data_IF_991702287648
#
_entry.id   IF_991702287648
#
_cell.length_a   1.000
_cell.length_b   1.000
_cell.length_c   1.000
_cell.angle_alpha   90.00
_cell.angle_beta   90.00
_cell.angle_gamma   90.00
#
_symmetry.space_group_name_H-M   'P 1'
#
loop_
_entity.id
_entity.type
_entity.pdbx_description
1 polymer ?
#
# COMPACT_ATOMS: atom_id res chain seq x y z
N UNK A 1 -11.24 -12.20 3.30
CA UNK A 1 -10.55 -13.35 3.47
C UNK A 1 -9.86 -13.76 4.82
N UNK A 2 -10.00 -14.50 5.83
CA UNK A 2 -8.88 -14.59 7.31
C UNK A 2 -7.86 -15.85 6.75
N UNK A 3 -7.86 -16.20 6.24
CA UNK A 3 -6.92 -17.73 5.88
C UNK A 3 -7.66 -18.09 4.37
N UNK A 4 -6.25 -18.69 3.91
CA UNK A 4 -6.19 -18.91 2.43
C UNK A 4 -4.98 -19.38 2.06
N UNK A 5 -5.13 -20.10 1.04
CA UNK A 5 -3.87 -21.10 0.11
C UNK A 5 -3.20 -19.77 -0.39
N UNK A 6 -1.66 -20.18 -0.19
CA UNK A 6 -0.84 -19.18 -0.36
C UNK A 6 -0.18 -20.78 -1.71
N UNK A 7 0.57 -19.78 -2.66
CA UNK A 7 1.91 -20.41 -3.98
C UNK A 7 2.84 -19.98 -3.21
N UNK A 8 3.38 -20.33 -2.72
CA UNK A 8 4.86 -19.78 -2.44
C UNK A 8 6.09 -20.61 -3.54
N UNK A 9 7.17 -19.54 -3.64
CA UNK A 9 8.37 -20.16 -4.37
C UNK A 9 9.08 -19.44 -3.69
N UNK A 10 10.41 -20.03 -3.32
CA UNK A 10 11.89 -19.40 -2.95
C UNK A 10 13.13 -19.69 -3.90
N UNK A 11 14.03 -18.37 -4.29
CA UNK A 11 15.09 -18.86 -4.97
C UNK A 11 16.46 -18.44 -4.29
N UNK A 12 17.28 -19.32 -4.25
CA UNK A 12 18.90 -18.93 -3.44
C UNK A 12 19.62 -18.67 -4.48
N UNK A 13 20.31 -17.92 -4.52
CA UNK A 13 21.51 -17.21 -5.70
C UNK A 13 22.57 -17.47 -4.53
N UNK A 14 23.97 -16.93 -5.50
CA UNK A 14 25.11 -16.82 -5.33
C UNK A 14 25.71 -15.18 -5.57
N UNK A 15 25.06 -14.32 -6.07
CA UNK A 15 25.37 -12.65 -6.35
C UNK A 15 24.53 -12.00 -6.67
N UNK A 16 24.04 -10.92 -6.15
CA UNK A 16 22.97 -9.90 -5.85
C UNK A 16 22.11 -10.07 -7.25
N UNK A 17 23.18 -9.75 -8.24
CA UNK A 17 22.94 -9.57 -10.08
C UNK A 17 22.04 -10.69 -10.44
N UNK A 18 22.41 -11.91 -10.18
CA UNK A 18 21.55 -13.13 -9.97
C UNK A 18 19.99 -13.51 -9.68
N UNK A 19 20.34 -12.61 -8.58
CA UNK A 19 18.68 -12.69 -7.79
C UNK A 19 18.19 -11.39 -8.54
N UNK A 20 18.34 -10.61 -9.18
CA UNK A 20 17.77 -9.62 -9.87
C UNK A 20 17.49 -10.18 -11.26
N UNK A 21 18.20 -10.72 -12.12
CA UNK A 21 17.83 -11.09 -13.13
C UNK A 21 16.43 -12.59 -12.84
N UNK A 22 16.66 -13.12 -12.07
CA UNK A 22 15.59 -14.11 -11.65
C UNK A 22 14.30 -13.97 -11.29
N UNK A 23 14.22 -12.20 -10.30
CA UNK A 23 13.59 -11.54 -9.95
C UNK A 23 12.57 -10.81 -11.19
N UNK A 24 13.13 -10.44 -11.71
CA UNK A 24 12.94 -9.99 -13.49
C UNK A 24 11.85 -11.28 -14.00
N UNK A 25 12.25 -12.35 -14.37
CA UNK A 25 12.09 -13.57 -14.71
C UNK A 25 10.70 -13.50 -13.86
N UNK A 26 10.52 -13.67 -12.40
CA UNK A 26 9.69 -14.03 -11.62
C UNK A 26 8.38 -12.98 -11.77
N UNK A 27 8.96 -11.63 -12.21
CA UNK A 27 7.90 -10.69 -12.23
C UNK A 27 6.81 -10.51 -13.66
N UNK A 28 8.05 -10.96 -14.77
CA UNK A 28 7.03 -10.82 -15.81
C UNK A 28 6.02 -12.39 -16.08
N UNK A 29 6.59 -13.71 -15.28
CA UNK A 29 5.81 -14.67 -14.83
C UNK A 29 4.53 -14.65 -14.44
N UNK A 30 4.74 -13.25 -13.59
CA UNK A 30 3.13 -12.91 -12.87
C UNK A 30 2.56 -12.46 -13.08
N UNK A 31 2.95 -11.20 -14.48
CA UNK A 31 1.95 -10.82 -15.29
C UNK A 31 1.36 -11.54 -16.34
N UNK A 32 2.39 -12.68 -16.51
CA UNK A 32 1.22 -13.63 -17.47
C UNK A 32 0.58 -14.71 -16.77
N UNK A 33 0.83 -14.91 -15.69
CA UNK A 33 -0.42 -15.48 -14.62
C UNK A 33 -1.70 -14.83 -14.40
N UNK A 34 -1.59 -13.47 -14.20
CA UNK A 34 -2.55 -12.97 -14.09
C UNK A 34 -3.51 -12.72 -15.09
N UNK A 35 -2.86 -12.72 -16.36
CA UNK A 35 -3.65 -12.52 -18.01
C UNK A 35 -4.30 -13.74 -18.26
N UNK A 36 -3.54 -15.07 -17.76
CA UNK A 36 -4.50 -16.09 -17.88
C UNK A 36 -5.35 -16.73 -16.88
N UNK A 37 -5.44 -15.72 -15.76
CA UNK A 37 -6.21 -16.09 -14.81
C UNK A 37 -7.29 -15.09 -15.23
N UNK A 38 -7.48 -14.07 -16.53
CA UNK A 38 -8.74 -13.47 -16.22
C UNK A 38 -9.14 -11.92 -16.09
N UNK A 39 -7.61 -11.56 -15.25
CA UNK A 39 -7.54 -10.41 -14.89
C UNK A 39 -5.96 -9.66 -14.98
N UNK A 40 -6.30 -9.09 -16.75
CA UNK A 40 -4.82 -8.75 -16.81
C UNK A 40 -4.87 -7.12 -16.50
N UNK A 41 -5.59 -7.04 -15.89
CA UNK A 41 -5.43 -5.23 -15.41
C UNK A 41 -5.01 -5.18 -13.74
N UNK A 42 -4.72 -6.79 -13.11
CA UNK A 42 -3.77 -6.37 -12.45
C UNK A 42 -2.28 -5.37 -12.68
N UNK A 43 -2.07 -4.18 -11.69
CA UNK A 43 -0.99 -3.77 -11.73
C UNK A 43 0.12 -4.21 -10.73
N UNK A 44 1.25 -4.29 -11.15
CA UNK A 44 2.68 -3.84 -10.17
C UNK A 44 2.90 -3.03 -9.55
N UNK A 45 3.48 -2.85 -8.42
CA UNK A 45 3.30 -1.31 -7.32
C UNK A 45 4.60 -1.74 -6.57
N UNK A 46 5.42 -1.05 -6.26
CA UNK A 46 6.62 -0.45 -5.84
C UNK A 46 5.84 -1.14 -4.25
N UNK A 47 6.66 -1.45 -3.75
CA UNK A 47 6.14 -1.68 -1.61
C UNK A 47 7.14 -1.69 -0.79
N UNK A 48 6.52 -1.33 0.20
CA UNK A 48 7.33 -1.72 1.48
C UNK A 48 7.84 -2.96 1.62
N UNK A 49 8.98 -3.38 1.59
CA UNK A 49 9.20 -5.22 2.36
C UNK A 49 8.81 -5.25 3.80
N UNK A 50 8.73 -4.43 4.55
CA UNK A 50 7.89 -4.33 5.93
C UNK A 50 8.59 -5.59 6.55
N UNK A 51 7.93 -6.77 7.69
CA UNK A 51 8.36 -7.66 8.50
C UNK A 51 9.16 -9.08 7.43
N UNK A 52 8.70 -9.21 6.19
CA UNK A 52 9.92 -9.79 5.18
C UNK A 52 10.60 -9.58 5.57
N UNK A 53 11.13 -7.65 4.92
CA UNK A 53 12.79 -7.55 4.82
C UNK A 53 13.22 -7.58 3.53
N UNK A 54 14.52 -7.14 3.41
CA UNK A 54 14.91 -6.95 2.11
C UNK A 54 14.45 -5.60 1.41
N UNK A 55 15.56 -5.10 0.58
CA UNK A 55 15.45 -3.84 -0.16
C UNK A 55 14.59 -3.33 -1.20
N UNK A 56 14.20 -4.75 -2.08
CA UNK A 56 13.12 -4.38 -3.41
C UNK A 56 12.27 -5.36 -2.72
N UNK A 57 11.07 -4.91 -3.00
CA UNK A 57 9.78 -5.76 -3.21
C UNK A 57 8.26 -4.65 -4.06
N UNK A 58 7.91 -6.04 -4.83
CA UNK A 58 6.32 -5.66 -5.47
C UNK A 58 5.42 -6.02 -5.36
N UNK A 59 4.07 -5.32 -5.16
CA UNK A 59 3.12 -6.23 -4.92
C UNK A 59 2.15 -6.11 -5.87
N UNK A 60 1.31 -6.97 -6.35
CA UNK A 60 0.40 -7.32 -7.66
C UNK A 60 -1.37 -6.86 -6.81
N UNK A 61 -1.58 -5.31 -7.67
CA UNK A 61 -2.80 -5.31 -7.13
C UNK A 61 -4.30 -5.07 -7.90
N UNK A 62 -4.50 -6.09 -7.73
CA UNK A 62 -6.30 -5.88 -8.55
C UNK A 62 -6.96 -4.17 -8.03
N UNK A 63 -6.99 -3.27 -9.28
CA UNK A 63 -7.54 -1.88 -8.83
C UNK A 63 -9.09 -2.23 -8.68
N UNK A 64 -9.77 -2.14 -7.65
CA UNK A 64 -11.24 -1.90 -7.34
C UNK A 64 -11.56 -1.21 -6.01
N UNK A 65 -12.56 -0.47 -5.82
CA UNK A 65 -13.26 0.38 -4.90
C UNK A 65 -13.35 -0.10 -3.62
N UNK A 66 -13.66 -1.64 -3.83
CA UNK A 66 -13.74 -2.29 -3.00
C UNK A 66 -12.23 -3.09 -1.85
N UNK A 67 -11.11 -2.44 -2.64
CA UNK A 67 -9.40 -2.75 -1.96
C UNK A 67 -9.38 -2.50 -0.50
N UNK A 68 -8.71 -2.96 0.21
CA UNK A 68 -8.11 -2.46 1.69
C UNK A 68 -7.36 -1.24 1.72
N UNK A 69 -6.34 -1.78 0.05
CA UNK A 69 -5.25 -1.27 0.32
C UNK A 69 -5.04 0.12 -0.30
N UNK A 70 -4.90 1.02 -0.44
CA UNK A 70 -4.49 2.52 -1.27
C UNK A 70 -2.89 2.35 -1.84
N UNK A 71 -3.54 2.59 -3.04
CA UNK A 71 -2.47 2.35 -3.98
C UNK A 71 -1.90 3.87 -5.03
N UNK A 72 -0.90 4.20 -4.71
CA UNK A 72 -0.61 5.99 -5.39
C UNK A 72 -0.36 5.15 -6.69
N UNK A 73 -0.69 6.26 -8.62
CA UNK A 73 -0.42 5.87 -9.30
C UNK A 73 -0.33 7.59 -9.49
N UNK A 74 0.48 6.74 -10.59
CA UNK A 74 1.27 8.43 -11.63
C UNK A 74 -0.38 8.48 -13.55
N UNK A 75 -0.48 9.35 -13.25
CA UNK A 75 -1.51 9.20 -14.55
C UNK A 75 -0.46 9.83 -15.97
N UNK A 76 0.83 9.89 -15.65
CA UNK A 76 1.65 10.76 -16.85
C UNK A 76 2.69 9.47 -16.88
N UNK A 77 3.33 8.73 -16.11
CA UNK A 77 4.01 7.78 -16.37
C UNK A 77 3.87 6.37 -15.69
N UNK A 78 4.97 5.14 -15.75
CA UNK A 78 4.60 4.34 -14.90
C UNK A 78 5.15 4.42 -13.14
N UNK A 79 4.86 5.33 -12.46
CA UNK A 79 5.32 5.48 -11.11
C UNK A 79 3.81 4.47 -10.43
N UNK A 80 4.40 3.76 -9.82
CA UNK A 80 2.92 2.68 -9.35
C UNK A 80 3.53 2.66 -7.41
N UNK A 81 3.37 2.66 -6.76
CA UNK A 81 3.73 2.55 -5.22
C UNK A 81 2.49 2.18 -4.56
N UNK A 82 2.63 1.17 -3.33
CA UNK A 82 1.52 1.46 -2.43
C UNK A 82 1.78 2.80 -1.10
N UNK A 83 0.96 2.92 -0.64
CA UNK A 83 0.91 4.50 0.11
C UNK A 83 1.72 4.59 0.91
N UNK A 84 2.77 3.20 1.48
CA UNK A 84 3.83 2.49 2.71
C UNK A 84 5.08 3.13 1.69
N UNK A 85 5.12 3.15 0.87
CA UNK A 85 6.70 3.13 -0.31
C UNK A 85 6.33 4.26 -0.95
N UNK A 86 5.14 5.32 -1.49
CA UNK A 86 5.02 6.21 -2.14
C UNK A 86 5.50 7.29 -1.57
N UNK A 87 6.25 8.10 -2.20
CA UNK A 87 7.10 9.29 -1.91
C UNK A 87 6.05 10.59 -2.00
N UNK A 88 6.02 11.40 -0.63
CA UNK A 88 5.20 12.60 -1.12
C UNK A 88 6.35 13.48 -1.39
N UNK A 89 5.87 14.35 -2.20
CA UNK A 89 6.33 15.50 -2.92
C UNK A 89 5.62 16.80 -3.37
N UNK A 90 5.54 17.74 -2.28
CA UNK A 90 4.60 18.73 -1.93
C UNK A 90 5.05 20.24 -2.59
N UNK A 91 4.37 21.11 -3.40
CA UNK A 91 4.63 22.43 -3.68
C UNK A 91 4.54 23.26 -2.53
N UNK A 92 4.96 23.87 -2.20
CA UNK A 92 5.12 25.06 -0.84
C UNK A 92 5.11 26.50 -2.04
N UNK A 93 4.16 27.52 -1.52
CA UNK A 93 4.11 28.84 -1.76
C UNK A 93 5.15 29.79 -0.94
N UNK A 94 6.23 30.04 -1.81
CA UNK A 94 7.25 31.40 -0.57
C UNK A 94 7.09 32.52 -0.79
N UNK A 95 6.68 33.55 0.23
CA UNK A 95 6.47 34.69 0.31
C UNK A 95 7.29 35.72 1.37
N UNK A 96 7.28 37.09 1.14
CA UNK A 96 7.72 37.70 2.15
C UNK A 96 8.22 37.42 3.33
N UNK A 97 9.07 37.37 4.14
CA UNK A 97 9.11 36.55 5.77
C UNK A 97 8.88 37.99 6.61
N UNK A 98 7.82 37.51 7.40
CA UNK A 98 7.28 38.18 8.61
C UNK A 98 7.87 37.97 9.21
N UNK A 99 7.46 38.61 10.53
CA UNK A 99 8.02 38.13 12.03
C UNK A 99 7.70 37.41 12.77
N UNK A 100 8.31 36.71 13.46
CA UNK A 100 8.04 35.66 14.55
C UNK A 100 7.27 35.75 15.73
N UNK A 101 5.75 36.11 15.64
CA UNK A 101 4.98 36.65 16.71
C UNK A 101 4.36 35.49 17.66
N UNK A 102 3.80 35.58 18.78
CA UNK A 102 3.27 34.76 19.94
C UNK A 102 2.05 35.62 19.30
N UNK A 103 0.96 35.10 19.54
CA UNK A 103 -0.25 35.21 19.45
C UNK A 103 -1.74 34.34 20.31
N UNK A 104 -2.07 35.11 20.63
CA UNK A 104 -2.84 34.23 21.71
C UNK A 104 -4.05 33.37 20.88
N UNK A 105 -4.48 32.42 21.36
CA UNK A 105 -5.31 31.15 20.67
C UNK A 105 -6.35 30.62 21.61
N UNK A 106 -7.39 31.15 22.30
CA UNK A 106 -7.56 30.74 23.45
C UNK A 106 -8.72 29.53 22.92
N UNK A 107 -8.17 28.35 23.75
CA UNK A 107 -9.25 27.06 23.53
C UNK A 107 -9.07 26.22 21.85
N UNK A 108 -8.28 26.97 21.22
CA UNK A 108 -7.81 26.39 19.93
C UNK A 108 -6.21 25.38 19.82
N UNK A 109 -7.10 24.29 19.61
CA UNK A 109 -6.38 22.74 19.74
C UNK A 109 -6.11 21.93 18.81
N UNK A 110 -6.96 22.18 17.08
CA UNK A 110 -6.89 21.59 16.24
C UNK A 110 -6.51 22.64 15.39
N UNK A 111 -5.20 22.19 14.09
CA UNK A 111 -5.53 22.75 13.16
C UNK A 111 -6.28 23.60 12.33
N UNK A 112 -7.48 22.90 11.97
CA UNK A 112 -8.90 23.86 11.80
C UNK A 112 -9.16 25.12 12.47
N UNK A 113 -8.99 24.42 13.63
CA UNK A 113 -9.71 25.46 14.49
C UNK A 113 -8.70 27.06 14.93
N UNK A 114 -7.43 26.11 14.57
CA UNK A 114 -6.33 27.78 14.61
C UNK A 114 -6.10 28.48 13.16
N UNK A 115 -6.32 27.58 12.24
CA UNK A 115 -6.40 28.03 10.90
C UNK A 115 -7.85 29.05 11.05
N UNK A 116 -8.73 28.45 11.15
CA UNK A 116 -10.04 29.16 10.93
C UNK A 116 -9.89 30.65 11.55
N UNK A 117 -9.09 30.52 13.24
CA UNK A 117 -9.41 32.03 14.08
C UNK A 117 -7.78 33.02 13.47
N UNK A 118 -6.66 32.18 12.90
CA UNK A 118 -6.19 32.95 12.69
C UNK A 118 -6.22 33.33 10.95
N UNK A 119 -7.02 32.81 10.27
CA UNK A 119 -7.39 32.95 8.86
C UNK A 119 -6.28 32.66 8.27
N UNK A 120 -5.92 31.67 8.41
CA UNK A 120 -4.73 31.08 7.29
C UNK A 120 -5.02 29.50 6.88
N UNK A 121 -4.15 29.59 5.93
CA UNK A 121 -4.24 28.02 5.48
C UNK A 121 -3.60 26.84 5.78
N UNK A 122 -4.75 25.74 5.76
CA UNK A 122 -3.61 24.29 6.43
C UNK A 122 -2.15 24.17 5.81
N UNK A 123 -2.02 24.55 4.64
CA UNK A 123 -1.01 24.59 3.88
C UNK A 123 0.40 25.57 4.59
N UNK A 124 -0.15 27.03 5.19
CA UNK A 124 0.69 27.44 5.77
C UNK A 124 0.40 27.20 7.21
N UNK A 125 0.39 26.51 8.12
CA UNK A 125 0.77 25.87 9.38
C UNK A 125 1.45 24.46 9.53
N UNK A 126 1.57 24.37 10.79
CA UNK A 126 2.82 23.17 10.73
C UNK A 126 2.30 22.49 12.17
N UNK A 127 1.72 21.08 11.86
CA UNK A 127 1.39 20.50 12.88
C UNK A 127 2.63 19.57 13.62
N UNK A 128 2.46 19.25 15.05
CA UNK A 128 3.72 18.49 15.51
C UNK A 128 2.47 17.14 15.90
N UNK A 129 2.89 15.50 15.50
CA UNK A 129 2.68 14.25 15.87
C UNK A 129 3.50 13.66 16.47
N UNK A 130 3.25 12.81 17.32
CA UNK A 130 4.08 12.58 18.81
C UNK A 130 3.95 10.93 18.75
N UNK A 131 5.07 10.62 18.58
CA UNK A 131 5.31 9.12 19.21
C UNK A 131 6.36 8.71 19.93
N UNK A 132 5.91 7.43 20.32
CA UNK A 132 7.02 6.90 21.25
C UNK A 132 7.74 5.31 20.67
N UNK A 133 9.14 5.61 21.00
CA UNK A 133 9.85 4.42 20.91
C UNK A 133 9.35 3.41 21.03
N UNK A 134 9.09 1.76 20.99
CA UNK A 134 8.70 1.11 21.33
C UNK A 134 10.01 0.19 22.47
N UNK A 135 11.15 0.94 22.09
CA UNK A 135 12.69 0.40 22.91
C UNK A 135 12.74 0.97 24.20
N UNK A 136 12.28 2.13 24.49
CA UNK A 136 12.74 2.86 25.75
C UNK A 136 11.61 4.44 26.19
N UNK A 137 10.41 3.78 25.22
CA UNK A 137 9.53 5.38 25.31
C UNK A 137 9.77 6.53 25.05
N UNK A 138 11.21 7.11 24.19
CA UNK A 138 11.41 7.89 24.14
C UNK A 138 10.75 8.65 23.29
N UNK A 139 10.11 10.13 23.39
CA UNK A 139 9.47 10.47 22.60
C UNK A 139 9.73 10.98 21.21
N UNK A 140 9.26 10.70 20.47
CA UNK A 140 9.26 11.40 18.96
C UNK A 140 8.51 12.58 18.71
N UNK A 141 8.71 14.13 18.31
CA UNK A 141 7.98 14.97 17.56
C UNK A 141 8.45 14.95 16.36
N UNK A 142 7.47 15.07 15.42
CA UNK A 142 7.78 15.16 14.02
C UNK A 142 6.60 16.37 13.42
N UNK A 143 7.41 17.24 13.01
CA UNK A 143 6.77 18.43 12.47
C UNK A 143 6.76 18.24 10.54
N UNK A 144 5.40 18.60 10.62
CA UNK A 144 4.87 18.26 9.18
C UNK A 144 3.79 19.27 8.76
N UNK A 145 3.85 19.80 7.32
CA UNK A 145 2.46 20.35 7.25
C UNK A 145 1.61 20.41 7.28
N UNK A 146 0.64 21.31 7.72
CA UNK A 146 -0.86 20.87 8.59
C UNK A 146 -1.83 19.83 7.91
N UNK A 147 -1.60 20.12 6.25
CA UNK A 147 -2.67 19.48 5.75
C UNK A 147 -2.36 18.11 5.59
N UNK A 148 -1.37 16.96 6.07
CA UNK A 148 -0.59 16.16 5.73
C UNK A 148 -0.76 15.23 6.81
N UNK A 149 -0.61 14.37 6.67
CA UNK A 149 -0.86 12.93 7.88
C UNK A 149 0.18 12.27 7.51
N UNK A 150 0.88 11.59 8.85
CA UNK A 150 2.31 11.12 9.15
C UNK A 150 2.42 9.40 8.54
N UNK A 151 2.86 8.65 7.85
CA UNK A 151 3.10 7.73 7.65
C UNK A 151 4.27 7.15 8.17
N UNK A 152 3.36 6.06 8.92
CA UNK A 152 4.21 5.41 10.17
C UNK A 152 4.93 4.24 9.82
N UNK A 153 4.63 3.69 8.81
CA UNK A 153 5.87 2.86 8.48
C UNK A 153 7.25 3.29 7.77
N UNK A 154 6.99 4.69 7.28
CA UNK A 154 7.95 5.50 6.63
C UNK A 154 9.00 6.29 7.92
N UNK A 155 8.07 6.35 9.03
CA UNK A 155 8.86 6.64 10.55
C UNK A 155 9.49 5.58 10.70
N UNK A 156 8.99 4.43 10.86
CA UNK A 156 9.95 3.07 11.35
C UNK A 156 11.10 2.47 10.75
N UNK A 157 11.02 2.90 9.54
CA UNK A 157 11.78 2.59 8.26
C UNK A 157 12.94 3.71 8.72
N UNK A 158 12.40 4.94 8.53
CA UNK A 158 13.63 5.82 8.99
C UNK A 158 14.68 5.81 10.08
N UNK A 159 13.75 5.17 11.15
CA UNK A 159 14.21 5.63 12.72
C UNK A 159 15.18 3.62 13.12
N UNK A 160 14.45 3.09 12.10
CA UNK A 160 15.07 1.20 12.26
C UNK A 160 14.40 0.42 13.50
N UNK A 161 13.56 1.48 13.81
CA UNK A 161 12.97 0.95 15.22
C UNK A 161 10.99 0.89 14.98
N UNK A 162 10.56 0.17 15.88
CA UNK A 162 9.29 0.57 15.96
C UNK A 162 8.93 1.24 17.12
N UNK A 163 7.23 1.90 16.81
CA UNK A 163 7.11 3.12 17.36
C UNK A 163 5.54 2.89 17.67
N UNK A 164 4.75 3.48 18.51
CA UNK A 164 3.37 3.31 18.68
C UNK A 164 3.52 5.34 19.06
N UNK A 165 1.79 5.11 18.50
CA UNK A 165 1.26 6.76 19.25
C UNK A 165 1.65 7.22 20.39
N UNK A 166 1.95 8.34 21.23
CA UNK A 166 2.59 8.64 22.08
C UNK A 166 1.30 8.76 23.48
N UNK A 167 1.37 8.42 24.08
CA UNK A 167 0.99 9.17 25.73
C UNK A 167 1.48 10.18 26.11
N UNK A 168 1.13 11.73 26.21
CA UNK A 168 1.81 12.83 26.68
C UNK A 168 0.85 12.98 28.24
N UNK A 169 2.13 12.75 29.05
CA UNK A 169 1.87 12.80 30.70
C UNK A 169 2.18 14.19 31.43
N UNK A 170 2.51 14.67 32.00
CA UNK A 170 2.34 16.17 32.57
C UNK A 170 4.07 16.42 33.17
N UNK A 171 4.69 15.06 33.14
CA UNK A 171 6.26 15.43 33.50
C UNK A 171 7.14 15.04 31.66
N UNK A 172 6.24 15.02 30.64
CA UNK A 172 6.79 14.83 29.57
C UNK A 172 7.31 16.66 29.00
N UNK A 173 7.22 17.12 29.75
CA UNK A 173 7.25 18.69 29.18
C UNK A 173 6.27 19.11 28.06
N UNK A 174 5.68 17.98 26.74
CA UNK A 174 4.91 18.52 26.06
C UNK A 174 3.67 18.66 26.40
N UNK A 175 3.46 19.99 25.73
CA UNK A 175 1.80 20.85 25.62
C UNK A 175 1.34 20.06 24.76
N UNK A 176 0.36 19.48 25.14
CA UNK A 176 -0.46 18.65 23.95
C UNK A 176 -1.26 19.74 23.18
N UNK A 177 -1.73 19.88 21.82
CA UNK A 177 -2.18 21.03 21.58
C UNK A 177 -1.77 22.18 20.94
N UNK A 178 -0.37 22.45 21.64
CA UNK A 178 0.26 23.86 21.54
C UNK A 178 1.35 23.49 21.40
N UNK A 179 2.32 22.58 20.54
CA UNK A 179 3.24 22.01 20.55
C UNK A 179 3.86 22.26 19.49
N UNK A 180 4.80 23.32 19.52
CA UNK A 180 5.93 23.56 18.46
C UNK A 180 7.34 23.44 18.55
N UNK A 181 7.94 23.69 17.21
CA UNK A 181 9.62 23.29 17.32
C UNK A 181 10.54 24.53 18.11
N UNK A 182 10.15 25.67 18.07
CA UNK A 182 10.70 27.14 18.73
C UNK A 182 10.64 27.16 19.94
N UNK A 183 11.80 26.70 20.90
CA UNK A 183 12.24 26.60 22.47
C UNK A 183 11.22 25.33 22.90
N UNK A 184 11.45 24.26 22.25
CA UNK A 184 11.30 22.73 22.47
C UNK A 184 12.49 22.48 23.53
N UNK A 185 11.73 22.02 24.73
CA UNK A 185 12.96 21.83 25.75
C UNK A 185 12.70 20.61 26.06
N UNK A 186 11.55 19.43 25.49
CA UNK A 186 11.47 18.13 26.34
C UNK A 186 12.51 16.99 25.57
N UNK A 187 12.42 16.25 26.42
CA UNK A 187 13.71 15.43 26.10
C UNK A 187 13.27 14.67 24.83
N UNK A 188 13.21 14.61 23.61
CA UNK A 188 12.21 14.32 22.51
C UNK A 188 13.38 14.13 21.50
N UNK A 189 13.26 13.19 20.23
CA UNK A 189 13.83 13.26 19.39
C UNK A 189 13.24 14.38 18.14
N UNK A 190 13.79 15.45 17.51
CA UNK A 190 12.34 16.06 16.96
C UNK A 190 12.47 15.53 15.19
N UNK A 191 12.17 15.86 14.57
CA UNK A 191 12.09 15.40 12.93
C UNK A 191 11.25 16.52 12.32
N UNK A 192 11.80 16.79 11.19
CA UNK A 192 10.86 17.47 10.25
C UNK A 192 10.35 16.80 8.75
N UNK A 193 9.46 16.48 8.63
CA UNK A 193 9.23 16.64 7.01
C UNK A 193 9.61 17.32 6.12
N UNK A 194 9.85 16.44 4.95
CA UNK A 194 10.29 17.13 4.02
C UNK A 194 9.07 18.46 3.13
N UNK A 195 8.01 17.89 3.86
CA UNK A 195 6.82 19.04 3.40
C UNK A 195 7.01 20.35 3.92
N UNK A 196 8.04 20.58 4.90
CA UNK A 196 8.16 21.54 5.28
C UNK A 196 9.41 23.03 4.89
N UNK A 197 10.26 22.40 3.79
CA UNK A 197 11.56 22.68 3.31
C UNK A 197 11.03 23.94 2.67
N UNK A 198 11.09 24.20 2.73
CA UNK A 198 11.43 26.23 2.12
C UNK A 198 9.99 27.42 2.25
N UNK A 199 9.37 26.33 3.00
CA UNK A 199 7.94 27.22 4.03
C UNK A 199 8.30 28.57 4.40
N UNK A 200 7.37 29.40 4.38
CA UNK A 200 7.17 30.46 4.56
C UNK A 200 6.03 30.87 5.35
N UNK A 201 6.01 31.92 6.68
CA UNK A 201 5.12 32.42 7.59
C UNK A 201 4.15 31.53 8.02
N UNK A 202 4.90 30.29 8.83
CA UNK A 202 3.92 29.25 8.91
C UNK A 202 3.64 29.71 10.31
N UNK A 203 2.19 28.91 10.97
CA UNK A 203 1.59 28.95 11.90
C UNK A 203 1.92 27.44 12.63
N UNK A 204 2.27 27.68 14.04
CA UNK A 204 3.04 26.62 14.87
C UNK A 204 2.67 26.98 16.41
N UNK A 205 2.49 25.53 16.94
CA UNK A 205 2.64 26.05 18.34
C UNK A 205 3.65 26.38 19.02
N UNK A 206 3.25 27.04 20.34
CA UNK A 206 4.02 27.83 21.13
C UNK A 206 4.88 26.99 22.22
N UNK A 207 4.55 25.96 22.53
CA UNK A 207 4.44 24.96 23.49
C UNK A 207 4.18 25.93 24.92
N UNK A 208 2.87 26.93 25.08
CA UNK A 208 2.43 27.00 25.78
C UNK A 208 0.94 26.89 25.67
N UNK A 209 -0.04 26.66 26.59
CA UNK A 209 -1.32 26.94 26.69
C UNK A 209 -2.05 27.84 26.07
N UNK A 210 -2.78 28.06 25.11
CA UNK A 210 -3.45 28.69 24.48
C UNK A 210 -2.65 29.95 23.77
N UNK A 211 -1.59 29.37 23.12
CA UNK A 211 -0.82 30.33 22.30
C UNK A 211 -0.11 29.39 20.85
N UNK A 212 -0.29 30.12 20.15
CA UNK A 212 0.67 29.97 18.72
C UNK A 212 1.64 31.31 18.05
N UNK A 213 2.45 30.84 17.21
CA UNK A 213 3.40 31.69 16.36
C UNK A 213 2.54 31.63 15.27
N UNK A 214 3.08 32.82 14.85
CA UNK A 214 2.40 33.07 13.48
C UNK A 214 4.24 33.78 12.79
N UNK A 215 4.09 33.50 11.43
CA UNK A 215 5.82 34.16 10.94
C UNK A 215 6.21 33.06 10.98
N UNK A 216 6.56 32.12 11.01
CA UNK A 216 7.63 30.67 11.61
C UNK A 216 8.24 30.72 9.82
N UNK A 217 9.88 30.80 9.62
CA UNK A 217 10.60 30.48 8.57
C UNK A 217 11.32 29.58 8.99
N UNK A 218 11.06 28.36 8.06
CA UNK A 218 11.97 27.02 8.31
C UNK A 218 13.89 27.57 8.13
N UNK A 219 14.05 28.26 6.81
CA UNK A 219 15.53 28.39 6.79
C UNK A 219 16.22 29.42 8.14
N UNK A 220 15.07 30.87 8.34
CA UNK A 220 15.38 31.41 9.35
C UNK A 220 15.79 31.01 10.74
N UNK A 221 14.70 29.68 11.13
CA UNK A 221 14.43 29.64 12.33
C UNK A 221 15.38 28.01 12.68
N UNK A 222 15.67 27.48 11.32
CA UNK A 222 16.13 26.08 11.42
C UNK A 222 16.76 25.74 10.31
N UNK A 223 17.71 26.72 9.95
CA UNK A 223 18.83 26.71 9.19
C UNK A 223 19.31 25.52 8.60
N UNK A 224 19.73 24.56 9.57
CA UNK A 224 20.05 23.36 9.75
C UNK A 224 19.54 22.18 9.78
N UNK A 225 18.38 22.01 9.34
CA UNK A 225 17.05 21.51 9.66
C UNK A 225 17.57 20.30 9.08
N UNK A 226 17.35 19.01 9.15
CA UNK A 226 17.21 17.77 8.15
C UNK A 226 15.93 17.57 7.78
N UNK A 227 15.41 17.32 6.27
CA UNK A 227 13.75 16.93 5.99
C UNK A 227 14.25 15.56 5.92
N UNK A 228 12.70 14.85 6.62
CA UNK A 228 12.74 13.65 5.64
C UNK A 228 11.05 12.90 5.27
N UNK A 229 11.32 12.43 4.26
CA UNK A 229 10.34 11.83 3.75
C UNK A 229 9.44 11.18 4.73
N UNK A 230 8.42 11.97 5.56
CA UNK A 230 7.88 11.04 6.79
C UNK A 230 5.95 11.24 6.06
N UNK A 231 5.80 12.05 5.34
CA UNK A 231 4.05 12.17 5.26
C UNK A 231 3.49 11.25 4.08
N UNK A 232 2.01 10.70 4.49
CA UNK A 232 1.68 10.23 3.29
C UNK A 232 1.42 10.83 2.03
N UNK A 233 1.25 10.12 0.60
CA UNK A 233 0.92 11.29 -0.44
C UNK A 233 -0.38 11.39 -0.39
N UNK A 234 -0.65 12.79 -1.28
CA UNK A 234 -1.98 13.46 -0.93
C UNK A 234 -2.48 13.18 -2.92
N UNK A 235 -4.07 13.67 -2.84
CA UNK A 235 -4.40 13.57 -4.16
C UNK A 235 -3.93 14.23 -5.30
N UNK A 236 -3.23 14.15 -6.34
CA UNK A 236 -2.64 15.77 -7.05
C UNK A 236 -1.29 15.89 -6.58
N UNK A 237 -0.60 15.19 -5.47
CA UNK A 237 1.08 15.59 -5.28
C UNK A 237 1.58 15.09 -6.60
N UNK A 238 3.45 15.92 -6.49
CA UNK A 238 4.30 15.36 -7.71
C UNK A 238 4.75 14.29 -7.49
N UNK A 239 4.59 13.55 -8.83
CA UNK A 239 5.45 12.62 -9.02
C UNK A 239 6.67 12.49 -8.75
N UNK A 240 7.53 11.73 -8.17
CA UNK A 240 8.54 11.66 -8.05
C UNK A 240 9.54 11.29 -9.31
N UNK A 241 9.23 10.36 -10.34
CA UNK A 241 9.65 10.04 -11.29
C UNK A 241 9.43 10.91 -12.55
N UNK A 242 8.06 11.58 -12.73
CA UNK A 242 8.14 12.86 -13.97
C UNK A 242 8.31 14.20 -13.46
N UNK A 243 8.15 14.37 -12.69
CA UNK A 243 8.21 16.09 -11.87
C UNK A 243 6.51 16.32 -12.17
N UNK A 244 5.27 15.49 -12.53
CA UNK A 244 4.64 16.15 -12.69
C UNK A 244 3.20 16.26 -11.47
N UNK A 245 2.23 16.99 -11.14
CA UNK A 245 1.62 17.15 -10.28
C UNK A 245 0.14 16.11 -10.76
N UNK A 246 0.26 14.80 -10.93
CA UNK A 246 -0.29 13.82 -11.83
C UNK A 246 -0.52 12.27 -10.59
N UNK A 247 -0.16 12.61 -9.31
CA UNK A 247 -0.34 11.53 -8.47
C UNK A 247 -2.00 11.43 -8.30
N UNK A 248 -2.57 10.16 -8.34
CA UNK A 248 -4.07 9.70 -7.57
C UNK A 248 -3.89 8.42 -7.24
N UNK A 249 -5.08 8.28 -5.76
CA UNK A 249 -4.90 7.70 -5.03
C UNK A 249 -6.03 6.55 -5.59
N UNK A 250 -6.15 5.02 -5.40
CA UNK A 250 -6.85 4.11 -6.41
C UNK A 250 -6.96 3.14 -4.89
N UNK A 251 -8.25 2.51 -4.81
CA UNK A 251 -8.02 1.46 -3.57
C UNK A 251 -7.61 0.20 -4.08
N UNK A 252 -6.93 -1.11 -3.46
CA UNK A 252 -6.64 -2.32 -4.21
C UNK A 252 -7.00 -3.56 -3.29
N UNK A 253 -6.53 -4.79 -3.77
CA UNK A 253 -6.68 -5.58 -3.64
C UNK A 253 -5.41 -6.93 -3.60
N UNK A 254 -4.44 -7.03 -2.82
CA UNK A 254 -3.05 -7.49 -2.87
C UNK A 254 -3.62 -9.16 -3.47
N UNK A 255 -2.93 -9.40 -4.68
CA UNK A 255 -2.84 -11.03 -5.56
C UNK A 255 -2.19 -11.64 -5.05
N UNK A 256 -0.72 -10.75 -5.08
CA UNK A 256 0.43 -11.64 -4.72
C UNK A 256 1.61 -10.77 -4.16
N UNK A 257 2.95 -10.93 -4.29
CA UNK A 257 4.05 -10.44 -3.95
C UNK A 257 5.48 -10.88 -4.10
N UNK A 258 6.35 -10.26 -4.90
CA UNK A 258 7.60 -10.32 -4.61
C UNK A 258 8.95 -9.96 -4.08
N UNK A 259 9.75 -10.75 -3.80
CA UNK A 259 10.30 -10.28 -2.50
C UNK A 259 12.30 -10.55 -2.61
N UNK A 260 13.03 -8.86 -2.43
CA UNK A 260 14.55 -9.45 -2.91
C UNK A 260 14.65 -9.65 -1.08
N UNK A 261 14.82 -10.67 -0.68
CA UNK A 261 14.76 -10.59 0.39
C UNK A 261 16.23 -10.50 1.29
N UNK A 262 17.96 -10.64 0.43
CA UNK A 262 19.34 -10.81 0.36
C UNK A 262 19.10 -11.73 1.52
N UNK A 263 20.15 -11.31 2.36
CA UNK A 263 20.71 -12.90 3.43
C UNK A 263 19.99 -12.92 4.81
N UNK A 264 18.73 -12.19 4.86
CA UNK A 264 18.45 -11.48 6.17
C UNK A 264 17.68 -13.50 6.66
N UNK A 265 16.90 -14.19 5.95
CA UNK A 265 16.27 -15.47 6.99
C UNK A 265 17.77 -16.59 6.57
N UNK A 266 18.85 -16.67 5.58
CA UNK A 266 19.98 -17.39 5.39
C UNK A 266 20.64 -17.18 6.76
N UNK A 267 20.83 -16.20 7.14
CA UNK A 267 21.77 -15.73 7.85
C UNK A 267 21.72 -16.42 8.84
N UNK A 268 20.12 -16.02 9.77
CA UNK A 268 19.33 -16.24 11.12
C UNK A 268 19.35 -17.84 11.40
N UNK A 269 18.89 -18.77 9.90
CA UNK A 269 18.62 -20.02 9.98
C UNK A 269 20.64 -20.76 9.78
N UNK A 270 21.47 -19.72 9.70
CA UNK A 270 23.32 -20.45 9.61
C UNK A 270 23.33 -21.16 8.05
N UNK A 271 22.02 -21.15 7.17
CA UNK A 271 22.52 -21.51 5.36
C UNK A 271 23.67 -21.20 4.99
N UNK A 272 24.45 -22.44 4.87
CA UNK A 272 25.77 -21.56 4.02
C UNK A 272 26.13 -22.57 2.88
N UNK A 273 26.81 -22.30 1.87
CA UNK A 273 27.40 -23.06 0.42
C UNK A 273 28.59 -22.74 0.64
N UNK A 274 29.35 -23.47 0.13
CA UNK A 274 31.48 -23.21 -0.19
C UNK A 274 31.21 -22.59 -2.01
N UNK A 275 31.52 -21.56 -1.74
CA UNK A 275 31.51 -20.76 -2.90
C UNK A 275 32.98 -21.29 -3.34
N UNK A 276 33.07 -21.18 -5.05
CA UNK A 276 34.22 -21.62 -5.83
C UNK A 276 35.87 -21.75 -5.36
N UNK A 277 35.63 -20.13 -4.34
CA UNK A 277 37.06 -20.14 -3.66
C UNK A 277 37.24 -20.69 -2.36
N UNK A 278 36.24 -21.78 -2.07
CA UNK A 278 36.56 -22.30 -0.87
C UNK A 278 35.93 -21.69 0.59
N UNK A 279 35.32 -20.38 0.18
CA UNK A 279 34.80 -19.61 1.45
C UNK A 279 33.72 -19.79 2.08
N UNK A 280 33.28 -20.02 2.69
CA UNK A 280 31.59 -20.45 3.23
C UNK A 280 30.79 -18.88 3.41
N UNK A 281 29.77 -18.89 2.31
CA UNK A 281 29.04 -17.42 1.88
C UNK A 281 27.33 -17.83 2.65
N UNK A 282 26.16 -17.09 2.47
CA UNK A 282 25.40 -17.02 3.18
C UNK A 282 24.20 -17.03 1.32
N UNK A 283 23.48 -18.05 0.86
CA UNK A 283 22.86 -17.78 -0.29
C UNK A 283 22.41 -16.40 -0.14
N UNK A 284 21.94 -15.87 -1.18
CA UNK A 284 21.22 -14.80 -1.32
C UNK A 284 19.48 -15.04 -1.95
N UNK A 285 18.55 -14.79 -0.88
CA UNK A 285 17.13 -15.04 -1.20
C UNK A 285 16.47 -14.49 -1.75
N UNK A 286 15.09 -14.96 -2.85
CA UNK A 286 13.96 -14.17 -2.89
C UNK A 286 12.62 -15.01 -2.94
N UNK A 287 11.89 -14.45 -2.89
CA UNK A 287 10.45 -15.15 -2.67
C UNK A 287 9.26 -14.51 -3.43
N UNK A 288 8.11 -15.15 -3.75
CA UNK A 288 7.45 -15.14 -4.77
C UNK A 288 6.02 -15.61 -4.67
N UNK A 289 5.23 -14.62 -3.62
CA UNK A 289 3.93 -15.53 -2.98
C UNK A 289 2.63 -15.18 -4.15
N UNK A 290 1.57 -15.65 -4.39
CA UNK A 290 0.34 -15.64 -4.75
C UNK A 290 -0.35 -16.40 -3.72
N UNK A 291 -1.68 -15.06 -3.67
CA UNK A 291 -2.61 -15.59 -2.62
C UNK A 291 -3.62 -16.53 -3.51
N UNK A 292 -4.02 -17.56 -3.52
CA UNK A 292 -4.78 -18.42 -4.75
C UNK A 292 -5.92 -18.40 -4.33
N UNK A 293 -6.31 -18.29 -2.98
CA UNK A 293 -7.98 -17.87 -2.85
C UNK A 293 -8.22 -16.52 -3.22
N UNK A 294 -7.09 -15.79 -2.56
CA UNK A 294 -7.64 -14.12 -2.83
C UNK A 294 -7.54 -13.53 -3.99
N UNK A 295 -6.76 -14.43 -4.79
CA UNK A 295 -7.10 -14.02 -6.49
C UNK A 295 -8.37 -14.82 -7.44
N UNK A 296 -8.45 -16.04 -6.91
CA UNK A 296 -9.61 -16.39 -6.78
C UNK A 296 -11.19 -15.80 -6.60
N UNK A 297 -11.09 -15.10 -5.12
CA UNK A 297 -11.92 -13.71 -4.83
C UNK A 297 -11.98 -12.57 -5.56
N UNK A 298 -10.87 -12.18 -5.88
CA UNK A 298 -10.42 -11.20 -6.87
C UNK A 298 -10.95 -11.32 -8.55
N UNK A 299 -11.09 -12.50 -9.25
CA UNK A 299 -11.37 -12.77 -10.24
C UNK A 299 -13.44 -12.85 -10.32
N UNK A 300 -13.57 -13.18 -9.22
CA UNK A 300 -15.44 -13.39 -8.62
C UNK A 300 -15.59 -11.34 -8.54
N UNK A 301 -14.92 -10.44 -8.50
CA UNK A 301 -14.76 -9.74 -7.86
C UNK A 301 -15.43 -8.72 -9.30
N UNK A 302 -13.72 -9.14 -10.22
CA UNK A 302 -13.65 -8.42 -11.41
C UNK A 302 -15.11 -8.73 -12.01
N UNK A 303 -15.47 -10.19 -12.43
CA UNK A 303 -16.26 -10.87 -13.15
C UNK A 303 -17.57 -11.18 -12.52
N UNK A 304 -18.54 -10.69 -12.57
CA UNK A 304 -19.94 -11.03 -12.10
C UNK A 304 -20.81 -10.13 -12.84
N UNK A 305 -21.64 -10.76 -12.46
CA UNK A 305 -23.35 -9.90 -12.60
C UNK A 305 -24.11 -9.96 -11.07
N UNK A 306 -25.18 -9.78 -11.51
CA UNK A 306 -26.52 -9.67 -10.35
C UNK A 306 -26.63 -10.94 -10.06
N UNK A 307 -26.28 -11.98 -10.80
CA UNK A 307 -26.96 -13.69 -10.29
C UNK A 307 -25.55 -14.27 -9.89
N UNK A 308 -24.32 -13.67 -9.93
CA UNK A 308 -23.09 -14.33 -9.70
C UNK A 308 -22.24 -13.97 -10.38
N UNK A 309 -20.73 -14.90 -9.73
CA UNK A 309 -19.41 -14.78 -10.75
C UNK A 309 -19.77 -15.49 -12.32
N UNK A 310 -18.80 -14.73 -13.31
CA UNK A 310 -18.95 -15.51 -14.84
C UNK A 310 -17.03 -15.38 -14.88
N UNK A 311 -16.51 -16.43 -14.95
CA UNK A 311 -15.64 -17.59 -14.45
C UNK A 311 -15.13 -17.43 -16.40
N UNK A 312 -13.78 -16.53 -16.25
CA UNK A 312 -12.93 -16.33 -17.32
C UNK A 312 -13.07 -17.97 -17.91
N UNK A 313 -12.83 -18.14 -19.16
CA UNK A 313 -12.95 -19.67 -19.69
C UNK A 313 -11.16 -20.36 -19.33
N UNK A 314 -10.74 -19.78 -19.52
CA UNK A 314 -9.26 -20.47 -18.67
C UNK A 314 -9.12 -20.57 -17.12
N UNK A 315 -10.33 -20.59 -16.44
CA UNK A 315 -9.95 -20.57 -15.22
C UNK A 315 -11.21 -21.40 -14.90
N UNK A 316 -12.50 -21.65 -15.45
CA UNK A 316 -13.81 -22.17 -15.53
C UNK A 316 -13.53 -23.83 -15.45
N UNK A 317 -14.16 -24.19 -14.15
CA UNK A 317 -14.24 -25.46 -14.04
C UNK A 317 -15.07 -26.26 -14.95
N UNK A 318 -15.83 -25.82 -15.59
CA UNK A 318 -16.12 -26.65 -16.83
C UNK A 318 -16.24 -25.68 -17.80
N UNK A 319 -16.32 -25.87 -19.45
CA UNK A 319 -15.91 -24.92 -20.08
C UNK A 319 -17.14 -24.85 -20.86
N UNK A 320 -18.06 -26.00 -20.66
CA UNK A 320 -19.51 -26.22 -21.16
C UNK A 320 -20.51 -26.41 -19.77
N UNK A 321 -21.88 -26.21 -19.72
CA UNK A 321 -22.98 -26.41 -18.66
C UNK A 321 -23.95 -27.12 -19.68
N UNK A 322 -24.16 -27.90 -19.88
CA UNK A 322 -25.37 -28.32 -20.57
C UNK A 322 -26.38 -28.62 -19.35
N UNK A 323 -27.88 -27.75 -19.20
CA UNK A 323 -29.06 -27.91 -18.32
C UNK A 323 -30.30 -28.20 -19.29
N UNK A 324 -30.24 -29.78 -19.20
CA UNK A 324 -31.82 -29.92 -20.19
C UNK A 324 -32.75 -29.83 -19.34
N UNK A 325 -33.74 -28.95 -20.24
CA UNK A 325 -35.09 -28.81 -19.48
C UNK A 325 -36.17 -29.83 -20.42
N UNK A 326 -36.82 -29.92 -19.13
CA UNK A 326 -38.29 -31.14 -19.78
C UNK A 326 -37.68 -32.36 -20.00
N UNK A 327 -36.68 -33.05 -19.06
CA UNK A 327 -36.00 -34.23 -19.63
C UNK A 327 -37.25 -35.83 -20.03
N UNK A 328 -38.55 -35.81 -19.52
CA UNK A 328 -39.71 -36.39 -19.78
C UNK A 328 -40.15 -35.96 -21.24
N UNK A 329 -39.83 -34.68 -21.60
CA UNK A 329 -40.26 -35.44 -23.00
C UNK A 329 -39.59 -35.78 -23.82
N UNK A 330 -40.23 -36.90 -25.12
CA UNK A 330 -39.63 -37.62 -25.90
C UNK A 330 -38.50 -36.83 -26.71
N UNK A 331 -37.20 -37.54 -26.88
CA UNK A 331 -36.08 -36.92 -27.76
C UNK A 331 -34.67 -36.20 -27.08
N UNK A 332 -35.52 -35.19 -26.04
CA UNK A 332 -34.56 -34.30 -25.21
C UNK A 332 -33.67 -34.77 -24.90
N UNK A 333 -33.71 -36.04 -23.44
CA UNK A 333 -32.48 -36.87 -23.41
C UNK A 333 -31.45 -37.53 -24.10
N UNK A 334 -32.17 -38.40 -24.96
CA UNK A 334 -31.22 -38.73 -26.01
C UNK A 334 -30.47 -37.40 -26.93
N UNK A 335 -30.56 -36.08 -27.37
CA UNK A 335 -29.84 -35.32 -27.48
C UNK A 335 -29.26 -34.93 -26.72
N UNK A 336 -29.42 -34.41 -25.53
CA UNK A 336 -28.02 -34.10 -24.56
C UNK A 336 -27.39 -34.86 -23.97
N UNK A 337 -27.85 -36.25 -24.38
CA UNK A 337 -27.26 -37.30 -23.88
C UNK A 337 -25.99 -37.04 -24.89
N UNK A 338 -26.59 -37.12 -26.37
CA UNK A 338 -25.53 -37.01 -27.59
C UNK A 338 -24.46 -36.04 -27.44
N UNK A 339 -24.95 -35.00 -27.12
CA UNK A 339 -24.25 -32.99 -26.62
C UNK A 339 -23.15 -33.67 -26.18
N UNK A 340 -23.59 -33.96 -24.57
CA UNK A 340 -22.49 -34.68 -23.68
C UNK A 340 -21.29 -35.30 -24.38
N UNK A 341 -21.65 -36.05 -24.87
CA UNK A 341 -20.94 -37.80 -25.49
C UNK A 341 -19.57 -37.16 -26.81
N UNK A 342 -20.48 -36.18 -27.24
CA UNK A 342 -19.61 -35.32 -28.58
C UNK A 342 -18.51 -34.46 -27.93
N UNK A 343 -19.28 -33.43 -26.88
CA UNK A 343 -18.48 -31.91 -26.70
C UNK A 343 -17.20 -33.18 -25.57
N UNK A 344 -17.59 -34.43 -24.70
CA UNK A 344 -16.44 -34.97 -24.22
C UNK A 344 -15.40 -35.69 -25.33
N UNK A 345 -15.73 -36.05 -26.14
CA UNK A 345 -14.60 -36.72 -27.57
C UNK A 345 -14.49 -35.66 -27.99
N UNK A 346 -14.65 -34.38 -27.84
CA UNK A 346 -13.71 -33.83 -28.08
C UNK A 346 -12.69 -32.71 -27.64
N UNK A 347 -12.62 -33.48 -26.28
CA UNK A 347 -11.99 -33.26 -25.31
C UNK A 347 -12.47 -31.97 -24.40
N UNK A 348 -13.58 -31.11 -24.65
CA UNK A 348 -14.30 -30.04 -24.02
C UNK A 348 -15.07 -30.69 -22.43
N UNK A 349 -14.21 -29.89 -21.16
CA UNK A 349 -14.84 -30.32 -19.90
C UNK A 349 -15.76 -29.83 -20.06
N UNK A 350 -17.35 -30.69 -19.68
CA UNK A 350 -19.23 -30.42 -19.78
C UNK A 350 -19.10 -31.28 -18.09
N UNK A 351 -19.97 -30.10 -17.71
CA UNK A 351 -21.12 -30.62 -16.82
C UNK A 351 -22.46 -31.05 -17.25
N UNK A 352 -23.13 -31.82 -17.06
CA UNK A 352 -24.53 -31.89 -17.22
C UNK A 352 -25.58 -31.77 -16.47
N UNK A 353 -26.48 -31.14 -16.08
CA UNK A 353 -27.36 -31.25 -15.10
C UNK A 353 -28.83 -32.37 -15.43
N UNK A 354 -28.94 -33.34 -15.18
CA UNK A 354 -29.86 -34.60 -15.99
C UNK A 354 -30.95 -34.10 -15.22
N UNK A 355 -31.04 -33.52 -13.88
CA UNK A 355 -32.04 -33.49 -13.11
C UNK A 355 -33.32 -32.78 -13.26
N UNK A 356 -34.52 -33.58 -13.39
CA UNK A 356 -36.02 -33.30 -13.69
C UNK A 356 -36.40 -32.45 -12.84
N UNK A 357 -35.99 -31.28 -13.13
CA UNK A 357 -37.09 -29.93 -12.17
C UNK A 357 -37.37 -29.02 -13.45
N UNK A 358 -37.92 -27.74 -12.65
CA UNK A 358 -38.95 -26.86 -13.41
C UNK A 358 -37.86 -26.01 -14.02
N UNK A 359 -38.67 -25.23 -15.28
CA UNK A 359 -37.63 -24.43 -16.51
C UNK A 359 -37.10 -23.13 -15.68
N UNK A 360 -38.07 -22.85 -14.79
CA UNK A 360 -37.20 -21.46 -13.91
C UNK A 360 -35.88 -21.70 -12.58
N UNK A 361 -36.28 -22.81 -12.26
CA UNK A 361 -34.78 -23.54 -11.67
C UNK A 361 -33.76 -23.88 -12.60
N UNK A 362 -34.42 -24.48 -13.31
CA UNK A 362 -32.94 -24.67 -14.31
C UNK A 362 -32.17 -23.32 -14.73
N UNK A 363 -33.32 -22.14 -14.65
CA UNK A 363 -32.22 -21.21 -15.55
C UNK A 363 -31.47 -20.64 -14.73
N UNK A 364 -31.81 -20.72 -13.06
CA UNK A 364 -31.11 -20.12 -11.75
C UNK A 364 -29.65 -21.19 -11.77
N UNK A 365 -29.58 -22.27 -12.10
CA UNK A 365 -28.74 -23.35 -11.49
C UNK A 365 -27.72 -22.62 -12.95
N UNK A 366 -27.73 -22.61 -14.17
CA UNK A 366 -27.08 -22.26 -15.35
C UNK A 366 -25.98 -21.18 -14.93
N UNK A 367 -26.44 -20.08 -13.99
CA UNK A 367 -25.51 -19.07 -12.94
C UNK A 367 -24.65 -19.84 -11.65
N UNK A 368 -25.08 -21.10 -11.27
CA UNK A 368 -24.49 -21.83 -10.41
C UNK A 368 -23.36 -22.30 -10.40
#
# INVERSE_FOLDING_TARGET
MREFTMKDAYSFHTSQEDLEQYYDKCHKAYERIYARAGIPEVVSVKSDSGMMGGNVSHEFMLLTPIGEDSIVICNECDYRANMEAAENIVENETEAMQELTKVATPGMHTIEQVCEFLHADAKKSMKAVVYQRNSDDKYILIFVRGDLEINETKLTNYLGCDVHPAVITEESGIQAGFIGPVNQNADCIVLFDRSLKGTTNLVCGANEVDYHYTGLNMEREFPDAEYVDLAKVVEGGICPCCGKKSLTISRGIEVGNIFQLGTKYTKTMNMTYVDKDGISKNPIMGCYGIGVGRMAASICEAHHDDYGPIWPMSIAPWQVHICAMNLDKEGVREVADTLYENLQNAGVEVIYDDRSVTVSYTHLRAHE
#
